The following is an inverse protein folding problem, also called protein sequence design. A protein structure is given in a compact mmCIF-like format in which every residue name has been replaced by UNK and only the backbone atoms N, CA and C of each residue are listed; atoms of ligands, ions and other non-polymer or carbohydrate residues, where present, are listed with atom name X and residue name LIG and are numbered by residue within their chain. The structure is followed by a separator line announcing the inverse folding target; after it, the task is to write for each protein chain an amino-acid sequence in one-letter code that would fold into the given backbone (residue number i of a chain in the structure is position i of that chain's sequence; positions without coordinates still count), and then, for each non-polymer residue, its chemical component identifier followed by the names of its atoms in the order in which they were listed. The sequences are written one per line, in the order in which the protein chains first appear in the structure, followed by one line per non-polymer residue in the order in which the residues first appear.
data_IF_463910267118
#
_entry.id   IF_463910267118
#
_cell.length_a   1.000
_cell.length_b   1.000
_cell.length_c   1.000
_cell.angle_alpha   90.00
_cell.angle_beta   90.00
_cell.angle_gamma   90.00
#
_symmetry.space_group_name_H-M   'P 1'
#
loop_
_entity.id
_entity.type
_entity.pdbx_description
1 polymer ?
#
# COMPACT_ATOMS: atom_id res chain seq x y z
N UNK A 1 25.70 -25.63 11.27
CA UNK A 1 25.07 -24.75 11.92
C UNK A 1 23.85 -24.05 10.63
N UNK A 2 23.01 -25.36 10.12
CA UNK A 2 21.77 -24.57 10.15
C UNK A 2 20.81 -23.77 10.97
N UNK A 3 21.10 -22.61 10.47
CA UNK A 3 19.83 -21.60 10.44
C UNK A 3 17.98 -22.35 10.50
N UNK A 4 18.05 -22.72 11.29
CA UNK A 4 16.36 -22.71 11.16
C UNK A 4 15.70 -20.98 10.77
N UNK A 5 15.52 -21.14 9.34
CA UNK A 5 14.32 -20.35 9.44
C UNK A 5 12.72 -20.73 9.75
N UNK A 6 12.36 -20.27 10.64
CA UNK A 6 11.44 -20.67 11.46
C UNK A 6 10.40 -19.56 10.16
N UNK A 7 9.47 -20.28 9.33
CA UNK A 7 8.72 -19.04 8.54
C UNK A 7 7.92 -18.40 9.25
N UNK A 8 8.09 -17.40 9.13
CA UNK A 8 6.69 -16.88 9.93
C UNK A 8 5.23 -17.48 9.53
N UNK A 9 4.19 -17.40 10.70
CA UNK A 9 3.02 -18.28 10.09
C UNK A 9 2.10 -17.80 9.15
N UNK A 10 2.47 -16.66 8.71
CA UNK A 10 1.75 -15.63 7.34
C UNK A 10 2.43 -15.25 6.37
N UNK A 11 3.01 -16.59 5.57
CA UNK A 11 4.12 -16.25 4.20
C UNK A 11 2.98 -15.70 3.22
N UNK A 12 2.60 -14.29 2.95
CA UNK A 12 2.39 -13.99 2.16
C UNK A 12 3.32 -13.69 0.92
N UNK A 13 3.31 -14.37 -0.38
CA UNK A 13 4.56 -14.46 -1.33
C UNK A 13 3.84 -13.69 -2.29
N UNK A 14 4.56 -12.80 -2.87
CA UNK A 14 4.31 -12.71 -4.83
C UNK A 14 4.50 -13.84 -6.13
N UNK A 15 3.67 -14.20 -6.55
CA UNK A 15 3.78 -15.26 -7.67
C UNK A 15 4.28 -14.96 -8.76
N UNK A 16 4.01 -13.42 -8.98
CA UNK A 16 4.08 -12.56 -10.59
C UNK A 16 5.15 -11.52 -10.50
N UNK A 17 6.28 -11.85 -10.09
CA UNK A 17 7.32 -10.60 -10.15
C UNK A 17 7.11 -9.52 -11.04
N UNK A 18 6.48 -10.07 -12.64
CA UNK A 18 6.23 -8.38 -13.23
C UNK A 18 4.87 -8.21 -13.25
N UNK A 19 4.10 -8.29 -12.61
CA UNK A 19 2.67 -8.09 -12.65
C UNK A 19 2.96 -6.72 -12.61
N UNK A 20 1.22 -5.97 -12.96
CA UNK A 20 0.82 -4.82 -13.46
C UNK A 20 -0.19 -4.84 -12.30
N UNK A 21 -0.04 -3.60 -11.04
CA UNK A 21 -1.56 -3.31 -10.07
C UNK A 21 -2.80 -2.70 -10.69
N UNK A 22 -2.53 -2.60 -12.13
CA UNK A 22 -3.73 -1.99 -12.83
C UNK A 22 -4.71 -2.81 -12.58
N UNK A 23 -3.79 -3.67 -13.83
CA UNK A 23 -4.28 -5.51 -13.83
C UNK A 23 -4.46 -6.32 -13.44
N UNK A 24 -3.82 -6.75 -12.03
CA UNK A 24 -3.92 -7.57 -10.51
C UNK A 24 -2.42 -8.36 -10.60
N UNK A 25 -2.23 -8.01 -8.86
CA UNK A 25 -0.92 -8.47 -8.73
C UNK A 25 -1.24 -10.02 -8.11
N UNK A 26 -0.98 -10.97 -8.57
CA UNK A 26 -1.37 -12.53 -7.77
C UNK A 26 -0.16 -13.01 -6.66
N UNK A 27 -0.91 -13.21 -5.53
CA UNK A 27 -0.34 -13.64 -4.31
C UNK A 27 -0.91 -14.62 -3.85
N UNK A 28 0.08 -15.62 -3.03
CA UNK A 28 -0.36 -16.28 -2.04
C UNK A 28 -0.36 -15.97 -0.36
N UNK A 29 -1.42 -16.32 -0.23
CA UNK A 29 -1.55 -16.13 1.59
C UNK A 29 -2.95 -15.32 1.77
N UNK A 30 -3.26 -14.59 2.78
CA UNK A 30 -4.30 -14.24 3.30
C UNK A 30 -4.07 -12.43 3.50
N UNK A 31 -4.96 -11.55 2.30
CA UNK A 31 -5.25 -10.26 2.40
C UNK A 31 -6.27 -9.80 3.62
N UNK A 32 -5.42 -8.74 4.40
CA UNK A 32 -6.91 -8.19 5.68
C UNK A 32 -6.15 -6.75 5.88
N UNK A 33 -7.09 -6.52 6.74
CA UNK A 33 -6.93 -4.84 7.40
C UNK A 33 -5.93 -4.40 8.61
N UNK A 34 -5.26 -5.91 8.71
CA UNK A 34 -4.37 -6.18 9.67
C UNK A 34 -3.10 -5.24 9.58
N UNK A 35 -2.33 -5.07 10.72
CA UNK A 35 -0.79 -4.11 9.94
C UNK A 35 0.29 -5.43 10.12
N UNK A 36 -0.08 -6.67 10.38
CA UNK A 36 0.80 -7.68 10.08
C UNK A 36 0.52 -8.43 8.57
N UNK A 37 -0.65 -8.49 8.24
CA UNK A 37 -0.72 -8.63 6.89
C UNK A 37 -0.42 -7.56 5.85
N UNK A 38 -0.62 -6.72 6.07
CA UNK A 38 -0.05 -4.99 5.07
C UNK A 38 1.21 -5.10 4.99
N UNK A 39 1.92 -5.22 6.15
CA UNK A 39 3.21 -5.34 6.23
C UNK A 39 4.05 -6.04 5.64
N UNK A 40 3.17 -7.89 5.37
CA UNK A 40 3.86 -9.05 4.49
C UNK A 40 3.44 -8.72 3.38
N UNK A 41 2.38 -8.10 3.00
CA UNK A 41 2.09 -7.82 1.50
C UNK A 41 3.15 -6.69 1.04
N UNK A 42 3.25 -5.79 1.67
CA UNK A 42 4.52 -4.60 0.89
C UNK A 42 5.83 -5.31 1.12
N UNK A 43 5.90 -6.11 1.93
CA UNK A 43 7.65 -6.57 1.66
C UNK A 43 7.67 -7.65 0.69
N UNK A 44 6.40 -8.51 0.68
CA UNK A 44 6.78 -9.37 -0.89
C UNK A 44 6.52 -8.25 -1.88
N UNK A 45 5.64 -7.76 -2.38
CA UNK A 45 5.42 -6.53 -3.20
C UNK A 45 6.94 -5.95 -3.39
N UNK A 46 7.41 -5.00 -2.93
CA UNK A 46 8.25 -4.31 -2.73
C UNK A 46 9.92 -5.05 -2.86
N UNK A 47 9.88 -6.08 -2.53
CA UNK A 47 11.23 -7.39 -2.34
C UNK A 47 10.97 -7.76 -3.91
N UNK A 48 10.29 -8.03 -4.43
CA UNK A 48 10.13 -9.10 -5.45
C UNK A 48 9.83 -8.74 -6.42
N UNK A 49 8.85 -7.34 -6.76
CA UNK A 49 8.53 -6.84 -7.97
C UNK A 49 9.76 -6.30 -8.52
N UNK A 50 9.71 -6.54 -10.39
CA UNK A 50 10.71 -6.59 -11.34
C UNK A 50 10.65 -5.24 -12.13
N UNK A 51 9.05 -4.92 -11.97
CA UNK A 51 8.64 -4.21 -13.37
C UNK A 51 9.19 -2.73 -13.66
N UNK A 52 10.11 -2.34 -14.23
CA UNK A 52 10.56 -0.92 -14.98
C UNK A 52 8.77 0.02 -14.72
N UNK A 53 8.68 1.34 -14.43
CA UNK A 53 9.99 1.90 -13.55
C UNK A 53 9.90 1.18 -12.27
N UNK A 54 10.99 0.88 -11.69
CA UNK A 54 11.56 0.26 -10.51
C UNK A 54 11.83 1.38 -9.39
N UNK A 55 11.38 1.21 -8.13
CA UNK A 55 10.02 0.44 -7.66
C UNK A 55 9.19 1.44 -7.36
N UNK A 56 7.84 1.54 -7.86
CA UNK A 56 6.64 2.37 -7.17
C UNK A 56 6.25 1.07 -6.26
N UNK A 57 7.28 1.16 -4.95
CA UNK A 57 7.02 0.73 -3.64
C UNK A 57 5.44 0.75 -3.50
N UNK A 58 4.97 0.13 -2.76
CA UNK A 58 3.61 0.40 -2.38
C UNK A 58 3.76 0.51 -0.83
N UNK A 59 3.03 1.55 -0.23
CA UNK A 59 3.03 1.44 1.44
C UNK A 59 0.98 1.33 1.51
N UNK A 60 0.82 0.73 1.95
CA UNK A 60 -0.58 0.60 2.50
C UNK A 60 -1.16 1.11 3.59
N UNK A 61 -2.60 1.41 3.99
CA UNK A 61 -3.43 1.82 5.24
C UNK A 61 -4.37 0.86 4.92
N UNK A 62 -4.69 -0.01 6.24
CA UNK A 62 -5.88 -1.07 6.12
C UNK A 62 -6.62 -0.03 6.31
N UNK A 63 -8.00 0.09 5.16
CA UNK A 63 -9.41 1.04 5.71
C UNK A 63 -10.42 -0.02 5.88
N UNK A 64 -10.42 -1.03 5.35
CA UNK A 64 -11.74 -2.18 5.66
C UNK A 64 -11.53 -3.52 5.44
N UNK A 65 -12.25 -4.53 5.73
CA UNK A 65 -12.41 -5.82 5.48
C UNK A 65 -14.00 -6.17 5.60
N UNK A 66 -14.31 -6.99 4.42
CA UNK A 66 -15.55 -7.50 4.35
C UNK A 66 -15.89 -8.31 5.48
N UNK A 67 -16.31 -8.61 6.06
CA UNK A 67 -16.66 -10.04 7.01
C UNK A 67 -16.68 -11.56 5.82
N UNK A 68 -16.52 -12.48 6.23
CA UNK A 68 -16.25 -13.48 5.58
C UNK A 68 -18.15 -14.05 5.19
N UNK A 69 -18.22 -14.04 3.94
CA UNK A 69 -19.84 -14.59 3.86
C UNK A 69 -20.54 -12.55 3.20
N UNK A 70 -20.25 -11.45 3.64
CA UNK A 70 -20.70 -10.47 3.32
C UNK A 70 -20.64 -9.92 1.79
N UNK A 71 -19.33 -10.42 1.91
CA UNK A 71 -19.52 -10.43 -0.54
C UNK A 71 -19.35 -11.89 -0.65
N UNK A 72 -20.39 -12.31 -1.68
CA UNK A 72 -20.21 -13.91 -2.53
C UNK A 72 -20.34 -13.71 -3.83
N UNK A 73 -19.69 -15.28 -4.48
CA UNK A 73 -19.92 -15.43 -6.04
C UNK A 73 -18.50 -15.08 -6.75
N UNK A 74 -18.53 -15.01 -7.62
CA UNK A 74 -17.07 -15.39 -8.31
C UNK A 74 -16.78 -13.14 -9.08
N UNK A 75 -17.82 -12.60 -9.01
CA UNK A 75 -17.49 -10.96 -9.16
C UNK A 75 -18.86 -10.31 -8.70
N UNK A 76 -18.88 -8.99 -8.90
CA UNK A 76 -19.44 -8.36 -8.46
C UNK A 76 -18.95 -6.76 -8.49
N UNK A 77 -19.46 -6.13 -7.20
CA UNK A 77 -19.79 -4.28 -7.18
C UNK A 77 -18.72 -4.33 -5.76
N UNK A 78 -17.62 -4.06 -5.23
CA UNK A 78 -17.62 -3.64 -3.86
C UNK A 78 -17.56 -1.98 -3.78
N UNK A 79 -18.33 -1.84 -2.69
CA UNK A 79 -18.53 -0.30 -2.37
C UNK A 79 -18.04 -0.22 -0.60
N UNK A 80 -17.28 0.78 -0.54
CA UNK A 80 -16.82 1.35 0.81
C UNK A 80 -17.89 1.62 1.47
N UNK A 81 -18.52 1.02 3.00
CA UNK A 81 -18.86 1.22 3.82
C UNK A 81 -18.74 2.58 4.43
N UNK A 82 -19.39 3.89 4.48
CA UNK A 82 -19.20 5.37 5.26
C UNK A 82 -18.33 6.57 4.36
N UNK A 83 -18.34 6.28 2.44
CA UNK A 83 -18.40 6.68 1.27
C UNK A 83 -16.73 7.30 1.50
N UNK A 84 -16.01 6.91 1.89
CA UNK A 84 -14.13 7.29 1.82
C UNK A 84 -14.16 6.52 0.91
N UNK A 85 -12.88 7.05 0.60
CA UNK A 85 -11.61 7.09 -0.43
C UNK A 85 -10.87 5.45 -0.49
N UNK A 86 -10.68 4.93 -1.53
CA UNK A 86 -9.25 3.74 -1.54
C UNK A 86 -8.92 3.69 -2.83
N UNK A 87 -7.41 3.45 -2.46
CA UNK A 87 -6.80 3.33 -4.20
C UNK A 87 -5.88 2.12 -4.34
N UNK A 88 -6.26 1.09 -3.32
CA UNK A 88 -5.87 -0.63 -3.13
C UNK A 88 -7.05 -1.11 -2.62
N UNK A 89 -7.39 -1.89 -3.33
CA UNK A 89 -8.14 -3.07 -2.82
C UNK A 89 -7.78 -4.36 -3.28
N UNK A 90 -7.46 -5.82 -2.43
CA UNK A 90 -7.33 -7.05 -2.43
C UNK A 90 -8.82 -7.55 -2.68
N UNK A 91 -8.69 -8.95 -3.46
CA UNK A 91 -10.30 -9.85 -3.87
C UNK A 91 -9.20 -11.14 -3.50
N UNK A 92 -9.74 -11.87 -2.49
CA UNK A 92 -9.52 -12.99 -1.83
C UNK A 92 -10.37 -14.15 -2.45
N UNK A 93 -9.82 -15.40 -2.62
CA UNK A 93 -10.25 -16.10 -3.08
C UNK A 93 -9.45 -17.81 -2.32
N UNK A 94 -9.84 -18.08 -1.31
CA UNK A 94 -9.36 -19.75 -1.43
C UNK A 94 -8.06 -19.65 -0.64
N UNK A 95 -6.88 -20.31 -1.08
CA UNK A 95 -5.40 -20.13 -1.12
C UNK A 95 -4.59 -18.38 -1.45
N UNK A 96 -5.39 -17.45 -2.46
CA UNK A 96 -4.41 -16.68 -3.10
C UNK A 96 -5.62 -15.13 -2.74
N UNK A 97 -4.79 -14.11 -3.11
CA UNK A 97 -5.64 -12.65 -3.32
C UNK A 97 -5.06 -12.18 -4.75
N UNK A 98 -5.67 -11.12 -5.42
CA UNK A 98 -5.21 -10.60 -6.37
C UNK A 98 -5.61 -9.03 -5.72
N UNK A 99 -3.95 -8.40 -5.72
CA UNK A 99 -3.94 -7.29 -5.31
C UNK A 99 -4.05 -5.85 -6.47
N UNK A 100 -5.23 -4.83 -6.47
CA UNK A 100 -5.39 -3.71 -7.26
C UNK A 100 -4.65 -2.66 -6.95
N UNK A 101 -4.48 -1.85 -7.72
CA UNK A 101 -4.12 -0.14 -7.62
C UNK A 101 -5.51 0.40 -8.53
N UNK A 102 -6.42 1.43 -8.45
CA UNK A 102 -7.46 2.44 -8.76
C UNK A 102 -7.18 3.66 -8.67
N UNK A 103 -7.42 4.47 -9.47
CA UNK A 103 -7.78 6.06 -9.27
C UNK A 103 -8.54 6.20 -8.02
N UNK A 104 -8.26 6.64 -6.72
CA UNK A 104 -9.13 7.03 -5.63
C UNK A 104 -10.34 6.93 -5.72
N UNK A 105 -11.38 5.84 -5.15
CA UNK A 105 -12.98 5.70 -5.65
C UNK A 105 -12.91 5.49 -4.39
N UNK A 106 -14.56 5.01 -4.30
CA UNK A 106 -15.07 4.32 -2.98
C UNK A 106 -16.02 2.93 -3.62
N UNK A 107 -16.08 3.02 -5.10
CA UNK A 107 -16.49 1.67 -5.47
C UNK A 107 -16.15 1.50 -6.56
N UNK A 108 -15.75 -0.19 -6.37
CA UNK A 108 -14.93 -0.91 -7.72
C UNK A 108 -15.83 -2.20 -8.36
N UNK A 109 -15.54 -2.62 -9.42
CA UNK A 109 -15.82 -3.77 -10.01
C UNK A 109 -14.75 -5.11 -9.65
N UNK A 110 -15.01 -6.43 -9.06
CA UNK A 110 -14.38 -6.99 -8.74
C UNK A 110 -14.91 -8.23 -9.43
N UNK A 111 -13.94 -9.08 -9.38
CA UNK A 111 -13.52 -10.60 -10.06
C UNK A 111 -13.11 -11.70 -9.43
N UNK A 112 -13.28 -12.78 -9.31
CA UNK A 112 -11.63 -14.36 -8.57
C UNK A 112 -10.93 -14.46 -10.21
N UNK A 113 -11.60 -13.73 -11.74
CA UNK A 113 -10.63 -13.49 -12.67
C UNK A 113 -8.87 -14.02 -12.40
N UNK A 114 -8.17 -15.22 -13.02
CA UNK A 114 -6.83 -14.83 -13.18
C UNK A 114 -6.00 -15.39 -11.32
N UNK A 115 -7.57 -16.10 -10.75
CA UNK A 115 -7.20 -16.41 -9.23
C UNK A 115 -6.96 -18.03 -9.47
N UNK A 116 -6.01 -18.65 -9.27
CA UNK A 116 -5.80 -20.23 -9.52
C UNK A 116 -6.67 -20.45 -8.33
N UNK A 117 -7.67 -21.57 -9.27
CA UNK A 117 -8.72 -22.37 -8.26
C UNK A 117 -7.98 -24.02 -8.65
N UNK A 118 -8.46 -25.17 -7.49
CA UNK A 118 -8.64 -26.21 -7.94
C UNK A 118 -9.03 -26.93 -9.44
N UNK A 119 -8.19 -27.74 -10.19
CA UNK A 119 -9.09 -28.35 -11.37
C UNK A 119 -10.12 -29.17 -10.73
N UNK A 120 -11.44 -28.98 -11.09
CA UNK A 120 -12.15 -30.52 -10.79
C UNK A 120 -11.91 -31.35 -11.41
N UNK A 121 -12.17 -32.64 -11.11
CA UNK A 121 -12.23 -34.06 -11.96
C UNK A 121 -13.20 -33.57 -13.07
N UNK A 122 -14.24 -33.21 -12.69
CA UNK A 122 -15.31 -33.34 -14.13
C UNK A 122 -15.02 -31.92 -15.12
N UNK A 123 -14.04 -31.58 -15.51
CA UNK A 123 -13.71 -30.67 -16.34
C UNK A 123 -14.61 -29.51 -16.59
N UNK A 124 -15.22 -28.96 -15.30
CA UNK A 124 -16.41 -27.70 -15.42
C UNK A 124 -15.35 -26.85 -14.35
N UNK A 125 -14.99 -25.31 -15.00
CA UNK A 125 -14.66 -24.60 -14.53
C UNK A 125 -15.38 -23.58 -13.50
N UNK A 126 -14.94 -24.04 -11.96
CA UNK A 126 -16.04 -23.64 -10.82
C UNK A 126 -14.26 -22.85 -10.46
N UNK A 127 -14.90 -21.68 -10.64
CA UNK A 127 -14.17 -20.16 -10.10
C UNK A 127 -14.22 -20.51 -8.51
N UNK A 128 -13.40 -20.03 -8.22
CA UNK A 128 -13.24 -20.33 -6.40
C UNK A 128 -14.26 -19.14 -5.76
N UNK A 129 -15.51 -18.79 -4.75
CA UNK A 129 -15.93 -17.97 -4.38
C UNK A 129 -15.10 -16.88 -3.77
N UNK A 130 -15.03 -15.58 -3.94
CA UNK A 130 -14.83 -14.58 -2.97
C UNK A 130 -14.62 -15.05 -1.63
N UNK A 131 -13.86 -14.68 -0.74
CA UNK A 131 -14.30 -14.87 0.64
C UNK A 131 -14.48 -13.39 1.39
N UNK A 132 -13.85 -12.51 0.91
CA UNK A 132 -13.66 -11.46 1.25
C UNK A 132 -12.75 -10.38 0.44
N UNK A 133 -13.81 -9.34 0.93
CA UNK A 133 -12.36 -8.16 0.21
C UNK A 133 -11.73 -6.96 0.85
N UNK A 134 -10.46 -6.37 0.76
CA UNK A 134 -9.68 -5.63 1.72
C UNK A 134 -9.65 -4.70 0.82
N UNK A 135 -9.53 -3.31 1.00
CA UNK A 135 -9.89 -2.14 0.96
C UNK A 135 -7.96 -0.91 1.63
N UNK A 136 -7.59 -0.49 0.90
CA UNK A 136 -6.27 0.05 1.56
C UNK A 136 -6.44 1.63 1.02
N UNK A 137 -5.97 2.41 2.28
CA UNK A 137 -5.11 3.70 1.09
C UNK A 137 -3.65 3.62 1.19
N UNK A 138 -3.55 4.18 0.17
CA UNK A 138 -1.68 4.68 0.43
C UNK A 138 -1.34 5.53 0.78
N UNK A 139 0.04 5.36 1.91
CA UNK A 139 0.00 6.73 3.13
C UNK A 139 0.81 7.50 1.88
N UNK A 140 0.55 8.53 1.78
CA UNK A 140 1.33 9.70 1.50
C UNK A 140 2.17 10.07 2.38
N UNK A 141 3.20 9.95 1.67
CA UNK A 141 4.71 10.44 2.29
C UNK A 141 5.06 11.90 2.45
N UNK A 142 4.05 12.39 3.51
CA UNK A 142 4.16 14.25 3.82
C UNK A 142 5.28 14.10 4.02
N UNK A 143 5.94 15.37 2.77
CA UNK A 143 7.55 15.88 3.46
C UNK A 143 7.84 16.16 4.68
N UNK A 144 9.14 15.35 5.15
CA UNK A 144 9.52 15.31 6.09
C UNK A 144 8.81 16.44 7.59
N UNK A 145 8.50 16.43 8.59
CA UNK A 145 8.84 17.54 9.55
C UNK A 145 9.96 17.54 9.61
N UNK A 146 11.50 17.16 8.99
CA UNK A 146 12.88 17.80 9.30
C UNK A 146 12.77 18.51 8.11
N UNK A 147 12.36 18.60 7.12
CA UNK A 147 12.47 19.42 5.78
C UNK A 147 12.33 20.76 6.35
N UNK A 148 10.81 20.68 6.99
CA UNK A 148 10.04 22.58 7.59
C UNK A 148 11.42 22.84 8.78
N UNK A 149 11.98 21.70 9.89
CA UNK A 149 12.30 22.11 10.56
C UNK A 149 13.71 22.91 10.23
N UNK A 150 14.71 22.08 8.91
CA UNK A 150 15.84 22.42 8.13
C UNK A 150 15.30 23.65 7.58
N UNK A 151 14.32 23.80 6.62
CA UNK A 151 13.94 25.56 6.67
C UNK A 151 13.97 26.47 7.26
N UNK A 152 12.98 26.09 8.56
CA UNK A 152 12.65 27.41 9.48
C UNK A 152 14.70 27.20 10.53
N UNK A 153 15.45 26.26 10.35
CA UNK A 153 16.44 26.70 11.17
C UNK A 153 17.02 27.79 10.54
N UNK A 154 17.33 27.03 8.91
CA UNK A 154 18.10 28.10 8.27
C UNK A 154 17.85 29.17 7.83
N UNK A 155 16.08 30.00 7.67
CA UNK A 155 15.74 31.08 7.70
C UNK A 155 16.01 32.16 9.23
N UNK A 156 15.80 31.22 10.80
CA UNK A 156 15.87 31.47 11.72
C UNK A 156 17.38 31.61 11.60
N UNK A 157 18.63 31.07 11.35
CA UNK A 157 20.07 31.34 11.41
C UNK A 157 20.20 32.59 10.47
N UNK A 158 20.01 33.15 9.42
CA UNK A 158 20.18 33.78 8.42
C UNK A 158 19.40 35.70 9.47
N UNK A 159 18.25 35.38 9.64
CA UNK A 159 17.61 36.03 10.66
C UNK A 159 18.06 36.70 12.09
N UNK A 160 18.62 35.52 12.27
CA UNK A 160 19.72 35.52 13.68
C UNK A 160 21.00 36.75 13.30
N UNK A 161 21.90 36.29 12.25
CA UNK A 161 22.73 36.75 11.80
C UNK A 161 22.97 38.36 11.27
N UNK A 162 20.98 38.53 10.57
CA UNK A 162 21.64 39.86 10.17
C UNK A 162 20.82 40.84 11.67
N UNK A 163 20.50 40.05 12.63
CA UNK A 163 19.87 41.12 13.87
C UNK A 163 21.32 41.83 14.66
N UNK A 164 22.26 40.31 14.84
CA UNK A 164 23.42 40.61 15.88
C UNK A 164 24.18 41.79 15.17
N UNK A 165 24.21 41.80 13.62
CA UNK A 165 25.36 43.09 13.35
C UNK A 165 24.44 44.20 12.93
N UNK A 166 23.44 44.95 13.41
CA UNK A 166 22.89 45.74 13.62
C UNK A 166 23.23 47.02 14.84
N UNK A 167 24.30 46.12 15.73
CA UNK A 167 24.75 47.58 16.85
C UNK A 167 26.13 47.74 16.46
N UNK A 168 26.53 47.52 15.46
CA UNK A 168 27.44 48.68 14.54
C UNK A 168 26.71 50.44 14.60
N UNK A 169 27.06 50.84 15.73
CA UNK A 169 26.91 52.70 16.12
C UNK A 169 27.56 53.22 15.29
N UNK A 170 26.14 53.64 13.60
CA UNK A 170 27.05 54.35 12.82
C UNK A 170 27.30 55.58 13.31
N UNK A 171 28.76 56.32 13.68
CA UNK A 171 29.02 57.49 14.47
C UNK A 171 29.11 58.51 13.15
N UNK A 172 28.14 59.30 12.93
CA UNK A 172 28.33 60.61 11.81
C UNK A 172 29.22 61.66 12.78
N UNK A 173 30.02 62.02 12.01
CA UNK A 173 30.92 63.34 12.32
C UNK A 173 30.53 64.52 11.09
N UNK A 174 29.82 65.68 11.90
CA UNK A 174 29.60 66.76 11.18
C UNK A 174 30.96 67.43 11.35
N UNK A 175 31.05 68.62 9.85
CA UNK A 175 32.18 69.35 9.82
C UNK A 175 31.72 70.35 9.50
#
# INVERSE_FOLDING_TARGET
MLGAFTAPAHAVELLDPDCDLTTGCLFSGNATDTAASILAIETAYNTDHVEPPLPATISLQGLFKTADGDVTGTSGTFTLPGGGLFDFYAVKAGNFFMLYSVNPTNTVNWTTTGIPHPKDPDGIIKRLEVSHITAYSSTAAVPEPATWAMMLFGFGAIGFGMRRRRSDSVRVRFA
#
